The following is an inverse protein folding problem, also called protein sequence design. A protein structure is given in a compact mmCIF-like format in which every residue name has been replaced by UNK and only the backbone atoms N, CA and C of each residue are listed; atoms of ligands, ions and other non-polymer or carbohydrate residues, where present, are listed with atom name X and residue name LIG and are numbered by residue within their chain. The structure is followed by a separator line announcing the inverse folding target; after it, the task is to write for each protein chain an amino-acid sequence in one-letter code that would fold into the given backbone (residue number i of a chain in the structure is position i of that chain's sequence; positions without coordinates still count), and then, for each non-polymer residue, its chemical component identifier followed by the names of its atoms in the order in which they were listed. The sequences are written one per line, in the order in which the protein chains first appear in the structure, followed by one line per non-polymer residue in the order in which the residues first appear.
data_IF_399726985454
#
_entry.id   IF_399726985454
#
_cell.length_a   1.000
_cell.length_b   1.000
_cell.length_c   1.000
_cell.angle_alpha   90.00
_cell.angle_beta   90.00
_cell.angle_gamma   90.00
#
_symmetry.space_group_name_H-M   'P 1'
#
loop_
_entity.id
_entity.type
_entity.pdbx_description
1 polymer ?
#
# COMPACT_ATOMS: atom_id res chain seq x y z
N UNK A 1 23.26 -7.12 22.96
CA UNK A 1 22.36 -8.05 21.97
C UNK A 1 23.12 -7.92 21.11
N UNK A 2 22.96 -9.20 20.28
CA UNK A 2 24.24 -9.39 18.56
C UNK A 2 23.57 -7.88 17.73
N UNK A 3 24.45 -6.91 17.46
CA UNK A 3 24.13 -5.90 16.56
C UNK A 3 24.15 -6.34 15.25
N UNK A 4 23.25 -5.17 14.45
CA UNK A 4 23.52 -5.79 12.82
C UNK A 4 24.91 -5.18 12.26
N UNK A 5 24.79 -5.54 11.24
CA UNK A 5 26.05 -4.68 10.48
C UNK A 5 26.05 -3.87 9.51
N UNK A 6 26.22 -3.01 9.39
CA UNK A 6 26.40 -2.28 7.95
C UNK A 6 27.48 -1.91 7.28
N UNK A 7 27.78 -2.11 6.11
CA UNK A 7 29.03 -1.61 5.09
C UNK A 7 28.64 -0.86 4.23
N UNK A 8 29.66 0.44 4.46
CA UNK A 8 28.96 1.38 3.11
C UNK A 8 30.63 1.42 2.26
N UNK A 9 30.28 0.95 0.82
CA UNK A 9 30.99 0.69 0.28
C UNK A 9 31.34 2.28 -1.22
N UNK A 10 32.14 1.87 -1.61
CA UNK A 10 32.19 1.74 -3.30
C UNK A 10 32.53 1.12 -4.03
N UNK A 11 31.69 1.39 -5.15
CA UNK A 11 31.47 -0.14 -5.55
C UNK A 11 31.38 0.49 -7.40
N UNK A 12 32.18 -0.16 -8.13
CA UNK A 12 32.65 0.17 -9.60
C UNK A 12 30.94 -0.26 -10.16
N UNK A 13 30.54 0.64 -11.22
CA UNK A 13 29.05 -0.08 -11.32
C UNK A 13 29.17 -1.19 -12.20
N UNK A 14 30.19 -1.87 -13.23
CA UNK A 14 30.45 -2.83 -13.50
C UNK A 14 30.57 -4.11 -12.68
N UNK A 15 30.70 -4.02 -11.90
CA UNK A 15 30.97 -5.24 -10.44
C UNK A 15 29.83 -5.38 -9.76
N UNK A 16 28.45 -4.33 -10.14
CA UNK A 16 27.56 -4.27 -8.88
C UNK A 16 26.80 -5.86 -8.94
N UNK A 17 26.41 -6.35 -10.08
CA UNK A 17 25.40 -7.69 -9.84
C UNK A 17 25.83 -8.44 -9.36
N UNK A 18 27.30 -8.82 -9.88
CA UNK A 18 28.43 -10.13 -9.18
C UNK A 18 28.87 -9.90 -7.75
N UNK A 19 29.01 -8.43 -7.36
CA UNK A 19 29.48 -7.79 -6.15
C UNK A 19 28.08 -8.27 -5.31
N UNK A 20 26.98 -8.16 -5.56
CA UNK A 20 25.50 -8.49 -5.03
C UNK A 20 25.18 -9.82 -4.96
N UNK A 21 25.60 -10.55 -5.79
CA UNK A 21 25.48 -11.98 -5.74
C UNK A 21 26.71 -12.76 -4.22
N UNK A 22 27.85 -11.84 -4.88
CA UNK A 22 28.59 -12.41 -3.28
C UNK A 22 28.40 -12.14 -1.85
N UNK A 23 28.08 -10.62 -1.86
CA UNK A 23 27.17 -10.70 -0.77
C UNK A 23 26.13 -11.18 -0.16
N UNK A 24 25.28 -11.76 -0.73
CA UNK A 24 23.74 -12.60 -0.61
C UNK A 24 24.42 -14.15 -0.50
N UNK A 25 25.25 -14.31 -0.94
CA UNK A 25 26.38 -15.66 -0.51
C UNK A 25 26.77 -16.02 0.89
N UNK A 26 26.97 -14.73 0.97
CA UNK A 26 28.12 -14.06 2.52
C UNK A 26 27.52 -13.56 3.68
N UNK A 27 25.79 -13.58 3.50
CA UNK A 27 24.72 -13.33 4.67
C UNK A 27 24.53 -11.55 4.79
N UNK A 28 24.53 -11.04 3.50
CA UNK A 28 24.17 -10.12 3.26
C UNK A 28 22.77 -9.81 2.78
N UNK A 29 21.60 -9.37 3.96
CA UNK A 29 19.95 -9.54 4.02
C UNK A 29 19.38 -8.22 3.27
N UNK A 30 20.40 -7.45 2.87
CA UNK A 30 19.67 -6.18 1.90
C UNK A 30 21.51 -5.40 1.53
N UNK A 31 21.23 -5.35 0.19
CA UNK A 31 22.11 -4.35 -0.50
C UNK A 31 21.07 -3.19 -1.37
N UNK A 32 22.29 -1.97 -1.42
CA UNK A 32 21.41 -1.06 -2.56
C UNK A 32 22.76 -0.11 -2.82
N UNK A 33 22.48 0.55 -3.65
CA UNK A 33 23.18 1.78 -4.39
C UNK A 33 22.04 3.28 -3.91
N UNK A 34 22.47 4.39 -3.58
CA UNK A 34 22.06 5.31 -3.23
C UNK A 34 21.93 5.95 -5.03
N UNK A 35 20.37 6.71 -5.10
CA UNK A 35 19.87 6.99 -6.43
C UNK A 35 20.64 8.59 -6.60
N UNK A 36 21.28 9.13 -5.44
CA UNK A 36 21.74 10.36 -6.11
C UNK A 36 23.58 10.12 -5.54
N UNK A 37 24.03 11.06 -6.54
CA UNK A 37 25.38 10.87 -5.81
C UNK A 37 26.16 11.44 -3.84
N UNK A 38 26.93 10.88 -3.77
CA UNK A 38 27.46 10.20 -4.27
C UNK A 38 27.58 8.55 -4.75
N UNK A 39 26.61 8.47 -4.65
CA UNK A 39 26.60 6.75 -5.24
C UNK A 39 27.10 5.67 -4.41
N UNK A 40 26.62 5.53 -2.91
CA UNK A 40 27.11 5.20 -1.96
C UNK A 40 26.52 3.76 -1.90
N UNK A 41 27.33 2.84 -1.90
CA UNK A 41 26.83 0.98 -1.95
C UNK A 41 27.13 0.86 -0.92
N UNK A 42 25.71 0.28 0.31
CA UNK A 42 25.16 -0.11 1.33
C UNK A 42 25.22 -1.35 1.26
N UNK A 43 25.45 -2.77 1.85
CA UNK A 43 25.12 -3.86 2.88
C UNK A 43 24.49 -4.14 3.97
N UNK A 44 23.63 -4.74 4.25
CA UNK A 44 23.38 -5.30 5.47
C UNK A 44 23.34 -6.58 5.68
N UNK A 45 23.95 -6.82 7.43
CA UNK A 45 24.09 -8.17 7.53
C UNK A 45 23.36 -7.89 8.78
N UNK A 46 22.69 -9.27 8.95
CA UNK A 46 21.62 -9.57 9.98
C UNK A 46 22.34 -10.06 11.53
N UNK A 47 21.85 -9.82 12.91
CA UNK A 47 22.79 -9.48 14.25
C UNK A 47 22.99 -11.89 13.99
N UNK A 48 23.87 -12.30 14.69
CA UNK A 48 24.09 -13.69 14.34
C UNK A 48 24.53 -14.22 13.53
N UNK A 49 24.74 -14.19 12.29
CA UNK A 49 25.48 -14.25 11.43
C UNK A 49 26.84 -13.27 11.42
N UNK A 50 28.17 -13.91 11.19
CA UNK A 50 29.32 -13.51 11.27
C UNK A 50 29.08 -12.86 9.73
N UNK A 51 29.60 -11.39 9.77
CA UNK A 51 29.87 -10.50 8.52
C UNK A 51 31.28 -11.34 7.85
N UNK A 52 31.30 -11.38 6.57
CA UNK A 52 32.29 -11.80 5.64
C UNK A 52 33.30 -11.25 6.05
N UNK A 53 34.57 -11.61 6.19
CA UNK A 53 36.21 -11.23 6.12
C UNK A 53 36.23 -10.27 4.79
N UNK A 54 36.19 -9.63 5.62
CA UNK A 54 36.82 -7.62 4.06
C UNK A 54 38.07 -8.05 3.54
N UNK A 55 39.08 -9.01 3.86
CA UNK A 55 39.61 -9.49 3.28
C UNK A 55 39.02 -10.00 1.65
N UNK A 56 37.83 -10.99 1.85
CA UNK A 56 36.78 -11.16 0.73
C UNK A 56 36.83 -10.26 -0.30
N UNK A 57 36.95 -9.00 -0.33
CA UNK A 57 36.99 -7.54 -1.03
C UNK A 57 37.86 -7.71 -2.11
N UNK A 58 38.94 -8.67 -2.00
CA UNK A 58 40.47 -8.48 -2.80
C UNK A 58 39.94 -9.07 -4.17
N UNK A 59 38.72 -10.13 -4.12
CA UNK A 59 38.45 -10.39 -5.25
C UNK A 59 37.61 -9.72 -6.28
N UNK A 60 37.42 -8.52 -5.73
CA UNK A 60 36.42 -7.31 -6.48
C UNK A 60 37.66 -5.90 -6.68
N UNK A 61 38.60 -6.04 -7.72
CA UNK A 61 39.52 -4.69 -7.80
C UNK A 61 38.55 -3.52 -7.64
N UNK A 62 38.73 -2.59 -7.27
CA UNK A 62 37.73 -1.03 -7.21
C UNK A 62 36.66 -1.29 -6.12
N UNK A 63 36.38 -2.70 -5.56
CA UNK A 63 35.26 -2.74 -4.43
C UNK A 63 36.06 -1.58 -3.37
N UNK A 64 36.12 -1.01 -2.77
CA UNK A 64 36.29 -0.09 -1.26
C UNK A 64 35.51 0.02 0.14
N UNK A 65 35.98 -0.63 0.84
CA UNK A 65 35.03 -0.96 2.09
C UNK A 65 35.22 0.57 2.86
N UNK A 66 34.31 1.39 2.79
CA UNK A 66 34.63 2.96 3.33
C UNK A 66 34.08 3.07 4.82
N UNK A 67 33.06 2.19 5.11
CA UNK A 67 32.83 2.20 6.74
C UNK A 67 31.83 0.53 7.24
N UNK A 68 32.56 0.39 8.43
CA UNK A 68 31.65 -0.98 8.47
C UNK A 68 31.16 -0.71 10.37
N UNK A 69 29.69 -0.77 10.40
CA UNK A 69 29.16 0.06 11.92
C UNK A 69 28.06 -0.65 12.02
N UNK A 70 28.12 -1.30 13.42
CA UNK A 70 27.23 -1.79 14.53
C UNK A 70 25.89 -1.15 14.91
N UNK A 71 25.00 -0.99 13.86
CA UNK A 71 23.95 -0.49 14.70
C UNK A 71 22.59 -1.78 15.42
N UNK A 72 22.02 -1.50 16.05
CA UNK A 72 21.37 -2.25 17.44
C UNK A 72 19.77 -1.72 16.31
N UNK A 73 19.16 -3.25 16.94
CA UNK A 73 17.56 -2.84 16.06
C UNK A 73 16.91 -1.94 16.49
N UNK A 74 17.10 -1.36 17.10
CA UNK A 74 16.89 0.11 17.47
C UNK A 74 17.31 1.52 16.64
N UNK A 75 16.82 1.73 15.68
CA UNK A 75 16.02 2.83 14.90
C UNK A 75 15.96 3.40 13.60
N UNK A 76 15.68 2.26 12.63
CA UNK A 76 15.09 2.77 11.61
C UNK A 76 13.38 2.73 12.10
N UNK A 77 12.69 1.72 12.39
CA UNK A 77 11.32 1.97 13.29
C UNK A 77 11.17 2.73 13.99
N UNK A 78 12.03 2.91 15.34
CA UNK A 78 11.52 3.77 16.05
C UNK A 78 11.62 5.25 15.23
N UNK A 79 13.21 5.98 14.71
CA UNK A 79 12.57 7.10 13.86
C UNK A 79 11.48 6.83 13.19
N UNK A 80 11.11 6.06 12.58
CA UNK A 80 9.60 5.96 12.05
C UNK A 80 8.55 6.25 12.62
N UNK A 81 8.84 6.04 13.63
CA UNK A 81 7.96 6.10 14.65
C UNK A 81 7.43 7.36 15.44
N UNK A 82 8.70 8.22 15.50
CA UNK A 82 8.61 9.38 16.44
C UNK A 82 8.65 9.93 15.20
N UNK A 83 8.25 9.87 13.92
CA UNK A 83 8.12 11.11 13.01
C UNK A 83 6.11 10.75 12.42
N UNK A 84 5.61 9.43 13.00
CA UNK A 84 4.14 8.97 12.75
C UNK A 84 3.19 10.17 13.49
N UNK A 85 2.90 10.50 13.26
CA UNK A 85 1.42 11.23 13.89
C UNK A 85 0.22 10.54 13.59
N UNK A 86 -0.70 11.56 14.23
CA UNK A 86 -2.45 11.26 13.95
C UNK A 86 -2.38 11.81 12.87
N UNK A 87 -3.05 10.95 11.41
CA UNK A 87 -3.22 11.78 10.33
C UNK A 87 -5.13 12.02 10.31
N UNK A 88 -5.47 13.01 9.97
CA UNK A 88 -6.90 13.38 10.01
C UNK A 88 -6.83 12.91 8.44
N UNK A 89 -8.19 12.63 8.51
CA UNK A 89 -8.77 11.88 6.46
C UNK A 89 -9.87 12.00 6.88
N UNK A 90 -10.39 13.27 5.24
CA UNK A 90 -11.60 13.68 5.51
C UNK A 90 -12.25 14.19 6.68
N UNK A 91 -13.93 13.78 6.69
CA UNK A 91 -14.31 14.72 8.12
C UNK A 91 -14.55 13.35 8.80
N UNK A 92 -14.09 12.02 8.51
CA UNK A 92 -14.76 10.83 9.16
C UNK A 92 -13.65 10.11 9.70
N UNK A 93 -12.57 10.03 9.73
CA UNK A 93 -11.40 9.15 10.12
C UNK A 93 -10.38 9.78 10.12
N UNK A 94 -9.54 9.25 11.68
CA UNK A 94 -8.42 9.22 11.87
C UNK A 94 -7.52 8.38 11.80
N UNK A 95 -6.63 8.45 11.32
CA UNK A 95 -5.42 7.29 11.16
C UNK A 95 -4.71 7.00 12.22
N UNK A 96 -4.26 6.05 13.29
CA UNK A 96 -3.70 6.60 14.30
C UNK A 96 -2.51 5.33 14.41
N UNK A 97 -1.37 5.87 15.04
CA UNK A 97 -0.75 4.42 14.82
C UNK A 97 -0.63 3.85 16.29
N UNK A 98 -0.36 2.63 16.12
CA UNK A 98 -0.94 1.62 16.85
C UNK A 98 -0.21 2.06 18.71
N UNK A 99 1.29 2.52 18.81
CA UNK A 99 1.56 2.90 19.98
C UNK A 99 0.81 4.79 20.58
N UNK A 100 -0.35 4.86 19.88
CA UNK A 100 -1.08 6.02 19.90
C UNK A 100 -1.92 6.01 20.55
N UNK A 101 -1.67 5.86 22.20
CA UNK A 101 -2.98 5.72 23.26
C UNK A 101 -3.83 6.68 23.61
N UNK A 102 -3.91 8.08 22.88
CA UNK A 102 -4.23 9.44 23.70
C UNK A 102 -6.22 9.22 23.02
N UNK A 103 -6.78 10.10 23.59
CA UNK A 103 -8.04 10.15 23.30
C UNK A 103 -8.45 10.31 22.08
N UNK A 104 -9.31 9.61 21.14
CA UNK A 104 -10.03 9.97 19.73
C UNK A 104 -10.27 11.23 19.85
N UNK A 105 -10.17 12.32 19.41
CA UNK A 105 -11.06 13.94 19.70
C UNK A 105 -12.55 13.65 18.56
N UNK A 106 -13.21 13.88 19.48
CA UNK A 106 -14.87 14.45 18.90
C UNK A 106 -15.32 13.16 18.26
N UNK A 107 -15.80 13.04 17.17
CA UNK A 107 -16.79 12.04 16.34
C UNK A 107 -15.58 11.06 15.70
N UNK A 108 -14.86 11.25 15.57
CA UNK A 108 -13.59 10.44 14.42
C UNK A 108 -13.70 9.50 14.20
N UNK A 109 -13.32 8.24 13.36
CA UNK A 109 -13.49 7.21 13.81
C UNK A 109 -12.21 7.03 13.57
N UNK A 110 -11.21 6.31 14.64
CA UNK A 110 -9.86 5.61 14.55
C UNK A 110 -10.47 4.84 13.95
N UNK A 111 -8.78 4.75 12.90
CA UNK A 111 -8.26 3.51 12.16
C UNK A 111 -6.93 3.13 12.60
N UNK A 112 -6.72 1.44 13.63
CA UNK A 112 -5.19 1.49 14.22
C UNK A 112 -4.29 1.06 12.79
N UNK A 113 -3.31 1.51 12.45
CA UNK A 113 -2.13 0.92 11.76
C UNK A 113 -1.13 1.26 12.57
N UNK A 114 -0.03 0.07 11.76
CA UNK A 114 1.06 -0.12 12.05
C UNK A 114 1.90 -0.08 10.67
N UNK A 115 2.78 1.55 11.02
CA UNK A 115 2.99 1.66 10.03
C UNK A 115 4.28 1.26 9.38
N UNK A 116 4.75 -0.07 9.56
CA UNK A 116 5.90 -1.08 9.26
C UNK A 116 5.84 -2.25 8.32
N UNK A 117 4.64 -2.82 7.79
CA UNK A 117 4.15 -3.98 7.78
C UNK A 117 4.14 -3.76 6.46
N UNK A 118 3.17 -3.21 5.57
CA UNK A 118 3.02 -3.14 4.49
C UNK A 118 2.58 -1.56 3.66
N UNK A 119 2.23 -1.54 2.57
CA UNK A 119 1.73 -0.50 1.74
C UNK A 119 0.39 -0.23 1.99
N UNK A 120 -0.44 0.91 2.28
CA UNK A 120 -1.71 1.09 2.42
C UNK A 120 -2.01 1.62 3.90
N UNK A 121 -0.74 2.55 4.94
CA UNK A 121 -1.03 2.61 6.14
C UNK A 121 -2.48 3.49 6.36
N UNK A 122 -2.78 4.48 5.46
CA UNK A 122 -3.40 5.84 5.44
C UNK A 122 -2.55 6.67 5.36
N UNK A 123 -1.69 6.81 5.78
CA UNK A 123 -0.60 8.17 5.48
C UNK A 123 -0.57 8.14 3.99
N UNK A 124 -0.25 7.79 3.39
CA UNK A 124 -0.27 8.72 1.53
C UNK A 124 -1.39 9.43 1.16
N UNK A 125 -1.14 10.54 0.13
CA UNK A 125 -2.05 11.22 -0.57
C UNK A 125 -3.48 10.38 -0.77
N UNK A 126 -2.70 9.46 -1.81
CA UNK A 126 -3.79 8.15 -2.59
C UNK A 126 -4.77 7.39 -1.72
N UNK A 127 -4.48 7.15 -0.39
CA UNK A 127 -4.84 6.46 0.57
C UNK A 127 -6.02 7.44 0.70
N UNK A 128 -5.50 8.78 1.43
CA UNK A 128 -6.93 9.76 1.95
C UNK A 128 -7.71 10.02 0.77
N UNK A 129 -7.33 10.48 -0.57
CA UNK A 129 -8.33 10.47 -1.44
C UNK A 129 -8.94 9.69 -1.85
N UNK A 130 -8.89 8.18 -1.38
CA UNK A 130 -9.39 7.19 -1.63
C UNK A 130 -10.52 7.09 -0.18
N UNK A 131 -10.30 7.23 0.63
CA UNK A 131 -11.34 7.58 2.17
C UNK A 131 -11.76 8.71 1.98
N UNK A 132 -11.71 9.87 1.61
CA UNK A 132 -12.63 11.00 1.13
C UNK A 132 -13.40 10.71 -0.14
N UNK A 133 -13.06 10.60 -1.18
CA UNK A 133 -14.45 9.84 -2.03
C UNK A 133 -15.41 8.91 -1.39
N UNK A 134 -15.21 7.79 -0.48
CA UNK A 134 -15.91 6.76 0.00
C UNK A 134 -16.73 7.60 1.09
N UNK A 135 -16.45 8.62 1.87
CA UNK A 135 -16.94 9.72 2.65
C UNK A 135 -18.37 10.54 1.93
N UNK A 136 -17.44 10.78 0.79
CA UNK A 136 -18.60 11.34 -0.31
C UNK A 136 -19.86 10.74 -0.96
N UNK A 137 -19.26 9.04 -1.13
CA UNK A 137 -20.28 8.29 -1.20
C UNK A 137 -21.23 7.79 -0.14
N UNK A 138 -20.76 7.57 0.77
CA UNK A 138 -21.97 7.32 2.13
C UNK A 138 -22.67 8.69 2.94
N UNK A 139 -21.95 9.82 2.54
CA UNK A 139 -23.05 11.20 2.47
C UNK A 139 -24.25 10.89 1.52
N UNK A 140 -23.91 10.60 0.04
CA UNK A 140 -25.19 10.45 -0.84
C UNK A 140 -25.90 9.28 -0.50
N UNK A 141 -25.36 8.44 0.67
CA UNK A 141 -26.22 6.71 0.56
C UNK A 141 -26.17 5.80 -0.56
N UNK A 142 -25.30 6.45 -0.72
CA UNK A 142 -24.65 5.29 -2.27
C UNK A 142 -23.65 3.99 -2.46
N UNK A 143 -23.55 4.25 -0.76
CA UNK A 143 -22.11 2.76 -0.08
C UNK A 143 -23.01 1.87 0.31
N UNK A 144 -23.63 1.13 -0.67
CA UNK A 144 -24.91 -0.11 -0.47
C UNK A 144 -24.27 -1.62 -1.38
N UNK A 145 -24.20 -2.60 -0.34
CA UNK A 145 -24.18 -3.66 -0.92
C UNK A 145 -22.48 -4.29 -1.32
N UNK A 146 -22.40 -5.52 -1.88
CA UNK A 146 -21.10 -6.17 -2.16
C UNK A 146 -19.79 -4.85 -2.87
N UNK A 147 -18.54 -5.09 -2.26
CA UNK A 147 -17.41 -4.22 -2.76
C UNK A 147 -16.26 -4.85 -2.51
N UNK A 148 -15.24 -4.89 -3.75
CA UNK A 148 -14.27 -5.43 -3.78
C UNK A 148 -12.91 -4.42 -3.61
N UNK A 149 -11.63 -4.75 -2.75
CA UNK A 149 -10.88 -3.90 -2.88
C UNK A 149 -9.30 -4.60 -3.51
N UNK A 150 -8.93 -4.53 -4.52
CA UNK A 150 -7.80 -4.69 -5.93
C UNK A 150 -6.29 -4.43 -5.16
N UNK A 151 -5.59 -4.72 -5.29
CA UNK A 151 -4.19 -4.40 -4.61
C UNK A 151 -4.43 -4.16 -2.94
N UNK A 152 -5.35 -4.90 -2.65
CA UNK A 152 -5.26 -3.91 -0.97
C UNK A 152 -4.19 -3.65 0.13
N UNK A 153 -3.43 -4.09 -0.04
CA UNK A 153 -2.24 -3.65 0.90
C UNK A 153 -2.59 -4.31 2.14
N UNK A 154 -2.77 -3.18 2.96
CA UNK A 154 -3.10 -3.46 4.31
C UNK A 154 -4.91 -4.07 4.56
N UNK A 155 -5.75 -3.53 3.62
CA UNK A 155 -7.09 -3.21 3.68
C UNK A 155 -7.44 -2.59 3.96
N UNK A 156 -6.80 -1.29 4.43
CA UNK A 156 -7.53 -0.27 4.92
C UNK A 156 -8.02 0.86 4.33
N UNK A 157 -8.75 0.52 2.96
CA UNK A 157 -10.05 1.16 1.81
C UNK A 157 -11.07 0.02 1.98
N UNK A 158 -10.77 -1.30 2.37
CA UNK A 158 -11.62 -1.89 2.54
C UNK A 158 -12.71 -2.09 3.98
N UNK A 159 -11.81 -1.97 5.26
CA UNK A 159 -11.97 -0.98 6.53
C UNK A 159 -12.71 0.14 6.27
N UNK A 160 -12.65 0.84 5.46
CA UNK A 160 -13.06 2.29 6.04
C UNK A 160 -14.27 1.81 5.38
N UNK A 161 -14.47 1.79 3.75
CA UNK A 161 -15.68 1.44 2.98
C UNK A 161 -16.77 0.62 4.20
N UNK A 162 -16.21 -0.50 5.20
CA UNK A 162 -16.90 -0.86 5.75
C UNK A 162 -17.58 -0.19 6.68
N UNK A 163 -16.89 0.65 7.90
CA UNK A 163 -17.22 1.61 8.40
C UNK A 163 -18.28 2.83 7.95
N UNK A 164 -18.37 3.30 7.03
CA UNK A 164 -18.99 4.26 6.17
C UNK A 164 -20.09 3.44 5.53
N UNK A 165 -20.80 1.96 5.60
CA UNK A 165 -21.56 1.31 5.58
C UNK A 165 -21.76 0.18 4.00
N UNK A 166 -20.68 0.03 3.46
CA UNK A 166 -20.41 -0.86 2.26
C UNK A 166 -20.79 -2.56 3.24
N UNK A 167 -21.11 -3.53 2.54
CA UNK A 167 -20.94 -4.73 3.16
C UNK A 167 -20.70 -5.74 2.15
N UNK A 168 -20.44 -7.02 2.56
CA UNK A 168 -19.95 -8.29 1.79
C UNK A 168 -18.97 -7.72 1.13
N UNK A 169 -17.62 -7.00 2.09
CA UNK A 169 -16.73 -6.54 1.35
C UNK A 169 -15.46 -7.76 1.10
N UNK A 170 -14.80 -8.16 -0.40
CA UNK A 170 -13.72 -8.70 -0.50
C UNK A 170 -12.32 -7.93 -0.56
N UNK A 171 -11.12 -8.33 0.03
CA UNK A 171 -9.75 -7.42 -0.45
C UNK A 171 -8.78 -8.49 -0.65
N UNK A 172 -7.94 -8.15 -1.96
CA UNK A 172 -6.99 -9.11 -2.16
C UNK A 172 -5.84 -8.28 -2.66
N UNK A 173 -4.42 -9.01 -2.82
CA UNK A 173 -3.62 -8.64 -3.05
C UNK A 173 -2.85 -9.82 -3.48
N UNK A 174 -1.87 -9.20 -4.65
CA UNK A 174 -0.68 -10.38 -5.13
C UNK A 174 0.44 -10.80 -4.11
N UNK A 175 0.75 -9.82 -3.37
CA UNK A 175 1.59 -10.18 -2.44
C UNK A 175 1.41 -10.67 -1.11
N UNK A 176 1.98 -11.85 -0.58
CA UNK A 176 2.02 -12.81 -0.31
C UNK A 176 1.74 -12.37 1.01
N UNK A 177 2.65 -10.62 1.57
CA UNK A 177 3.23 -10.43 3.16
C UNK A 177 1.39 -9.53 2.98
N UNK A 178 0.42 -9.11 1.96
CA UNK A 178 -0.46 -8.15 2.53
C UNK A 178 -1.46 -9.63 3.09
N UNK A 179 -1.50 -10.85 2.90
CA UNK A 179 -2.71 -11.53 3.58
C UNK A 179 -2.59 -11.56 5.10
N UNK A 180 -0.87 -11.51 6.17
CA UNK A 180 -1.04 -11.49 7.50
C UNK A 180 -1.25 -9.28 7.61
N UNK A 181 -0.80 -9.09 6.54
CA UNK A 181 -1.41 -7.39 7.11
C UNK A 181 -2.43 -7.01 7.28
N UNK A 182 -3.71 -7.48 6.55
CA UNK A 182 -4.96 -7.37 6.40
C UNK A 182 -5.41 -8.39 7.74
N UNK A 183 -5.21 -9.36 8.02
CA UNK A 183 -5.57 -9.82 9.24
C UNK A 183 -4.88 -9.29 10.52
N UNK A 184 -3.69 -8.20 10.64
CA UNK A 184 -3.08 -7.79 11.52
C UNK A 184 -4.03 -6.14 12.05
N UNK A 185 -4.23 -5.40 10.50
CA UNK A 185 -5.09 -4.60 10.45
C UNK A 185 -6.45 -4.63 11.25
N UNK A 186 -6.98 -5.71 11.31
CA UNK A 186 -8.82 -6.23 11.52
C UNK A 186 -7.87 -6.53 12.49
N UNK A 187 -7.25 -7.41 13.71
CA UNK A 187 -6.89 -7.36 15.17
C UNK A 187 -6.75 -6.52 15.65
N UNK A 188 -6.24 -5.39 14.69
CA UNK A 188 -5.94 -3.70 15.86
C UNK A 188 -6.93 -3.13 15.74
N UNK A 189 -8.14 -3.57 15.16
CA UNK A 189 -9.35 -2.80 14.73
C UNK A 189 -10.76 -3.28 15.74
N UNK A 190 -10.08 -3.94 16.22
CA UNK A 190 -11.07 -5.43 16.59
C UNK A 190 -11.96 -4.62 17.44
N UNK A 191 -11.62 -4.16 18.17
CA UNK A 191 -12.18 -2.76 19.24
C UNK A 191 -13.33 -1.95 18.88
N UNK A 192 -13.00 -1.47 17.45
CA UNK A 192 -14.16 -0.74 16.59
C UNK A 192 -14.88 -1.62 16.15
N UNK A 193 -14.78 -2.63 15.78
CA UNK A 193 -15.33 -3.72 15.08
C UNK A 193 -16.65 -4.75 15.50
N UNK A 194 -16.43 -4.09 16.90
CA UNK A 194 -17.42 -5.15 17.37
C UNK A 194 -18.17 -6.00 17.65
N UNK A 195 -16.85 -7.16 17.37
CA UNK A 195 -17.52 -8.62 16.64
C UNK A 195 -17.49 -8.38 14.95
N UNK A 196 -17.66 -7.46 14.45
CA UNK A 196 -18.02 -7.90 13.11
C UNK A 196 -17.10 -8.12 12.48
N UNK A 197 -16.64 -9.24 10.84
CA UNK A 197 -15.85 -8.95 9.93
C UNK A 197 -15.63 -8.04 8.82
N UNK A 198 -14.70 -7.26 8.80
CA UNK A 198 -15.40 -5.97 7.83
C UNK A 198 -15.42 -6.18 6.41
N UNK A 199 -14.07 -7.87 6.26
CA UNK A 199 -14.15 -8.14 4.89
C UNK A 199 -13.22 -9.74 5.21
N UNK A 200 -13.77 -10.07 4.07
CA UNK A 200 -12.80 -11.71 3.39
C UNK A 200 -11.76 -11.29 2.61
N UNK A 201 -10.23 -11.63 3.23
CA UNK A 201 -9.44 -11.09 2.58
C UNK A 201 -9.24 -12.70 1.81
N UNK A 202 -7.92 -12.54 0.49
CA UNK A 202 -7.01 -13.66 0.11
C UNK A 202 -5.60 -12.76 -0.40
N UNK A 203 -5.05 -13.95 -0.80
CA UNK A 203 -3.70 -13.43 -1.33
C UNK A 203 -3.83 -14.60 -2.88
N UNK A 204 -3.97 -13.41 -4.50
CA UNK A 204 -3.96 -13.95 -5.73
C UNK A 204 -4.40 -12.93 -6.41
N UNK A 205 -5.42 -13.38 -8.02
CA UNK A 205 -5.49 -12.75 -8.68
C UNK A 205 -7.27 -12.27 -8.60
N UNK A 206 -7.41 -11.33 -9.14
CA UNK A 206 -8.98 -10.78 -9.59
C UNK A 206 -10.42 -11.85 -10.00
N UNK A 207 -9.24 -13.23 -10.45
CA UNK A 207 -9.96 -14.16 -10.92
C UNK A 207 -10.46 -15.34 -10.00
N UNK A 208 -9.26 -15.22 -8.80
CA UNK A 208 -9.63 -16.12 -7.51
C UNK A 208 -11.38 -15.44 -6.69
N UNK A 209 -11.35 -14.80 -6.98
CA UNK A 209 -12.44 -13.74 -6.52
C UNK A 209 -13.28 -14.53 -6.68
N UNK A 210 -13.96 -15.58 -5.39
CA UNK A 210 -14.97 -16.89 -5.98
C UNK A 210 -16.22 -16.36 -5.60
N UNK A 211 -16.59 -14.97 -5.00
CA UNK A 211 -17.89 -14.33 -5.89
C UNK A 211 -17.63 -13.31 -6.84
N UNK A 212 -18.37 -14.25 -7.99
CA UNK A 212 -18.27 -13.50 -9.04
C UNK A 212 -19.56 -12.38 -8.95
N UNK A 213 -19.02 -11.67 -9.10
CA UNK A 213 -20.19 -9.82 -8.83
C UNK A 213 -21.29 -10.27 -9.28
N UNK A 214 -22.45 -9.08 -9.65
CA UNK A 214 -21.82 -7.84 -9.84
C UNK A 214 -21.48 -7.15 -8.85
N UNK A 215 -20.00 -6.46 -8.43
CA UNK A 215 -20.00 -5.80 -7.46
C UNK A 215 -20.64 -4.12 -7.17
N UNK A 216 -20.86 -3.77 -6.20
CA UNK A 216 -21.32 -2.14 -6.14
C UNK A 216 -20.31 -1.34 -6.25
N UNK A 217 -19.26 -1.80 -5.43
CA UNK A 217 -18.24 -0.88 -5.00
C UNK A 217 -16.93 -1.96 -5.69
N UNK A 218 -15.95 -0.95 -6.32
CA UNK A 218 -14.52 -1.51 -6.51
C UNK A 218 -13.80 -0.43 -6.49
N UNK A 219 -12.76 -0.65 -5.58
CA UNK A 219 -11.26 0.01 -5.09
C UNK A 219 -10.46 -0.69 -6.01
N UNK A 220 -9.26 0.42 -6.22
CA UNK A 220 -7.73 -0.27 -6.83
C UNK A 220 -7.23 0.96 -6.44
N UNK A 221 -6.50 1.31 -5.66
CA UNK A 221 -5.33 2.08 -5.33
C UNK A 221 -4.18 1.37 -5.36
N UNK A 222 -3.37 1.32 -6.92
CA UNK A 222 -2.88 0.88 -7.73
C UNK A 222 -2.40 1.66 -8.71
N UNK A 223 -0.93 1.18 -9.24
CA UNK A 223 -0.27 1.69 -10.41
C UNK A 223 -1.30 1.86 -11.78
N UNK A 224 -1.46 2.57 -12.69
CA UNK A 224 -2.22 3.16 -13.67
C UNK A 224 -2.29 2.10 -14.90
N UNK A 225 -1.29 1.43 -14.53
CA UNK A 225 -0.88 0.30 -15.74
C UNK A 225 -1.61 -0.59 -15.35
N UNK A 226 -1.58 -1.04 -14.05
CA UNK A 226 -2.08 -2.19 -13.62
C UNK A 226 -3.81 -2.14 -13.76
N UNK A 227 -4.02 -0.61 -13.20
CA UNK A 227 -5.53 -0.73 -13.44
C UNK A 227 -6.27 -0.60 -14.94
N UNK A 228 -5.46 -0.54 -15.99
CA UNK A 228 -5.38 -0.38 -17.38
C UNK A 228 -5.32 -2.00 -17.68
N UNK A 229 -4.53 -2.63 -17.06
CA UNK A 229 -4.86 -4.12 -17.35
C UNK A 229 -6.35 -4.45 -17.31
N UNK A 230 -6.31 -4.42 -15.95
CA UNK A 230 -7.57 -5.41 -14.97
C UNK A 230 -9.19 -4.30 -15.53
N UNK A 231 -8.79 -3.44 -16.09
CA UNK A 231 -10.19 -2.58 -16.31
C UNK A 231 -11.14 -3.55 -16.96
N UNK A 232 -10.83 -4.17 -18.05
CA UNK A 232 -12.26 -4.70 -19.01
C UNK A 232 -12.74 -5.80 -17.99
N UNK A 233 -11.56 -6.33 -17.16
CA UNK A 233 -12.40 -7.21 -16.19
C UNK A 233 -12.86 -6.91 -14.69
N UNK A 234 -12.62 -5.76 -14.38
CA UNK A 234 -13.18 -4.81 -13.43
C UNK A 234 -14.47 -4.71 -13.55
N UNK A 235 -14.66 -3.89 -14.51
CA UNK A 235 -15.85 -3.56 -16.04
C UNK A 235 -16.87 -4.45 -15.90
N UNK A 236 -16.08 -5.69 -16.40
CA UNK A 236 -16.87 -7.04 -16.70
C UNK A 236 -17.78 -7.39 -15.57
N UNK A 237 -17.42 -7.23 -14.35
CA UNK A 237 -17.85 -7.59 -12.98
C UNK A 237 -18.06 -6.16 -12.02
N UNK A 238 -18.41 -5.10 -12.32
CA UNK A 238 -18.85 -3.99 -12.14
C UNK A 238 -20.66 -4.12 -11.83
N UNK A 239 -21.53 -3.98 -11.03
CA UNK A 239 -22.56 -3.62 -11.27
C UNK A 239 -22.93 -2.07 -12.22
N UNK A 240 -24.23 -2.62 -12.78
CA UNK A 240 -24.81 -1.30 -13.75
C UNK A 240 -25.36 -0.27 -12.42
N UNK A 241 -24.54 1.15 -12.41
CA UNK A 241 -24.32 1.93 -11.85
C UNK A 241 -23.42 1.93 -10.38
N UNK A 242 -22.79 0.24 -10.21
CA UNK A 242 -21.54 0.10 -9.46
C UNK A 242 -20.73 1.89 -9.87
N UNK A 243 -20.02 1.60 -8.46
CA UNK A 243 -18.50 2.94 -8.46
C UNK A 243 -17.42 1.70 -8.57
N UNK A 244 -16.42 2.77 -9.52
CA UNK A 244 -15.17 2.30 -9.41
C UNK A 244 -14.47 3.61 -8.74
N UNK A 245 -13.54 2.94 -7.80
CA UNK A 245 -12.61 4.42 -6.84
C UNK A 245 -11.24 3.92 -7.55
N UNK A 246 -10.22 4.50 -8.55
CA UNK A 246 -9.18 4.26 -9.10
C UNK A 246 -8.17 5.20 -8.31
N UNK A 247 -7.06 5.09 -7.51
CA UNK A 247 -5.87 5.94 -7.52
C UNK A 247 -4.53 4.89 -7.66
N UNK A 248 -3.45 5.64 -6.69
CA UNK A 248 -2.42 5.48 -7.71
C UNK A 248 -2.01 5.84 -8.70
N UNK A 249 -2.34 7.15 -9.10
CA UNK A 249 -2.03 7.46 -10.51
C UNK A 249 -1.55 8.73 -10.75
N UNK A 250 -0.54 9.12 -11.20
CA UNK A 250 0.25 10.61 -11.23
C UNK A 250 -0.87 11.71 -11.83
N UNK A 251 -0.94 12.81 -11.17
CA UNK A 251 -1.34 13.83 -11.77
C UNK A 251 -1.44 14.33 -13.09
N UNK A 252 -0.06 14.47 -13.50
CA UNK A 252 0.51 14.36 -14.89
C UNK A 252 -0.37 13.14 -15.64
N UNK A 253 -0.68 12.28 -15.62
CA UNK A 253 -0.88 11.23 -16.43
C UNK A 253 -2.44 10.61 -15.98
N UNK A 254 -3.32 12.42 -15.75
CA UNK A 254 -4.52 12.34 -15.28
C UNK A 254 -5.78 11.99 -17.16
N UNK A 255 -4.91 12.88 -17.81
CA UNK A 255 -5.54 12.50 -19.31
C UNK A 255 -5.46 11.11 -19.76
N UNK A 256 -4.95 10.15 -19.51
CA UNK A 256 -4.49 9.00 -19.89
C UNK A 256 -5.16 8.25 -19.20
N UNK A 257 -5.15 8.64 -17.71
CA UNK A 257 -6.33 7.58 -16.87
C UNK A 257 -7.53 7.66 -17.68
N UNK A 258 -8.38 8.73 -17.58
CA UNK A 258 -9.93 9.08 -18.17
C UNK A 258 -9.90 8.39 -19.41
N UNK A 259 -9.02 8.82 -20.38
CA UNK A 259 -9.29 7.97 -21.70
C UNK A 259 -9.11 6.68 -21.28
N UNK A 260 -8.78 5.45 -20.38
CA UNK A 260 -8.85 4.36 -20.43
C UNK A 260 -10.28 3.91 -19.77
N UNK A 261 -10.49 4.85 -18.20
CA UNK A 261 -11.43 4.44 -17.91
C UNK A 261 -12.59 4.58 -18.82
N UNK A 262 -12.96 5.67 -19.75
CA UNK A 262 -13.98 6.03 -20.74
C UNK A 262 -13.81 5.22 -21.66
N UNK A 263 -13.12 4.63 -21.90
CA UNK A 263 -12.54 3.39 -23.11
C UNK A 263 -13.49 2.14 -22.81
N UNK A 264 -13.69 2.32 -21.51
CA UNK A 264 -13.93 0.49 -20.93
C UNK A 264 -15.57 1.09 -20.92
N UNK A 265 -16.31 2.07 -21.25
CA UNK A 265 -17.92 2.96 -21.24
C UNK A 265 -17.56 3.19 -19.70
N UNK A 266 -16.92 3.38 -18.22
CA UNK A 266 -17.12 3.84 -17.38
C UNK A 266 -17.45 5.50 -17.58
N UNK A 267 -18.28 6.43 -16.90
CA UNK A 267 -18.47 7.47 -16.78
C UNK A 267 -18.11 8.16 -15.63
N UNK A 268 -16.97 9.50 -15.73
CA UNK A 268 -16.39 10.28 -14.46
C UNK A 268 -17.62 10.63 -13.73
N UNK A 269 -17.46 10.97 -12.37
CA UNK A 269 -18.00 11.86 -11.86
C UNK A 269 -17.02 12.42 -10.88
N UNK A 270 -16.12 12.47 -10.18
CA UNK A 270 -15.78 12.96 -9.64
C UNK A 270 -13.99 12.49 -9.65
N UNK A 271 -13.03 13.75 -9.35
CA UNK A 271 -11.74 13.53 -9.33
C UNK A 271 -11.15 14.38 -8.12
N UNK A 272 -10.46 13.90 -7.22
CA UNK A 272 -9.62 14.44 -5.97
C UNK A 272 -8.14 14.25 -6.27
N UNK A 273 -7.16 15.58 -5.98
CA UNK A 273 -6.29 15.59 -6.19
C UNK A 273 -5.63 16.01 -5.00
N UNK A 274 -4.19 15.57 -4.87
CA UNK A 274 -3.65 15.81 -3.47
C UNK A 274 -1.89 15.42 -3.55
N UNK A 275 -0.97 16.68 -3.95
CA UNK A 275 0.25 16.65 -3.81
C UNK A 275 0.41 16.35 -5.33
N UNK A 276 1.42 15.12 -5.67
CA UNK A 276 1.50 14.46 -7.18
C UNK A 276 0.24 13.68 -7.62
N UNK A 277 -0.45 13.64 -7.14
CA UNK A 277 -1.66 12.30 -7.02
C UNK A 277 -3.18 12.50 -7.46
N UNK A 278 -3.48 11.12 -7.81
CA UNK A 278 -5.33 11.79 -7.85
C UNK A 278 -6.05 10.48 -7.90
N UNK A 279 -7.52 10.75 -7.26
CA UNK A 279 -8.29 9.99 -7.37
C UNK A 279 -9.14 9.94 -7.78
N UNK A 280 -9.92 9.15 -8.47
CA UNK A 280 -11.37 8.86 -9.32
C UNK A 280 -12.17 8.25 -8.88
N UNK A 281 -13.26 9.11 -9.23
CA UNK A 281 -14.35 7.95 -9.01
C UNK A 281 -15.41 8.31 -10.22
N UNK A 282 -15.74 7.10 -11.11
CA UNK A 282 -15.89 6.53 -12.06
C UNK A 282 -17.29 5.77 -11.39
N UNK A 283 -18.08 5.73 -12.63
CA UNK A 283 -19.82 4.65 -12.35
C UNK A 283 -19.31 4.04 -13.38
N UNK A 284 -19.93 2.42 -13.81
CA UNK A 284 -20.78 2.06 -15.13
C UNK A 284 -22.07 2.19 -15.24
N UNK A 285 -22.29 2.89 -16.23
CA UNK A 285 -23.75 3.30 -16.26
C UNK A 285 -24.96 2.66 -16.21
N UNK A 286 -25.69 2.69 -15.65
CA UNK A 286 -27.10 1.83 -15.27
C UNK A 286 -27.31 1.64 -17.43
N UNK A 287 -27.86 0.40 -17.35
CA UNK A 287 -28.49 -0.19 -18.73
C UNK A 287 -29.73 0.85 -18.22
N UNK A 288 -29.73 2.10 -19.67
CA UNK A 288 -31.02 2.69 -19.70
C UNK A 288 -31.97 1.52 -20.28
N UNK A 289 -33.37 1.44 -19.51
CA UNK A 289 -34.35 1.01 -19.84
C UNK A 289 -34.77 1.49 -21.46
N UNK A 290 -35.07 0.85 -22.71
CA UNK A 290 -35.37 1.00 -23.41
C UNK A 290 -37.06 1.48 -23.29
#
# INVERSE_FOLDING_TARGET
MAAHLRWKLSVPDALEERFGDWLSENGASAFYREADPPHAFFAYFPPGQAAPDASGLAAFPGVELITAEGFEDEDWLAKSREGFGRIEVGAKFLIVPLWDTDPVPGDRTPVVVNPGLAFGTGGHETTRLCMELLEGLAARGELKGPGLDIGAGTGILALAAFHLGARKLVAFDLDPDCGPAMEELITMNAAALKGATPFTSFVGLLEDARAAGPWNLMLANILLETIQDLLPAMVERLAAGGRLIASGILAEREDEAFLSLAAEGLRLLEVRREGAWIAILAEKPGSEKP
#
